data_IF_229849181845
#
_entry.id   IF_229849181845
#
_cell.length_a   1.000
_cell.length_b   1.000
_cell.length_c   1.000
_cell.angle_alpha   90.00
_cell.angle_beta   90.00
_cell.angle_gamma   90.00
#
_symmetry.space_group_name_H-M   'P 1'
#
loop_
_entity.id
_entity.type
_entity.pdbx_description
1 polymer ?
#
# COMPACT_ATOMS: atom_id res chain seq x y z
N UNK A 1 -0.70 -14.32 2.49
CA UNK A 1 -2.27 -14.97 1.65
C UNK A 1 -2.11 -14.01 0.45
N UNK A 2 -1.29 -15.31 -0.63
CA UNK A 2 -1.41 -14.28 -1.64
C UNK A 2 -2.83 -14.57 -2.91
N UNK A 3 -2.99 -13.97 -3.49
CA UNK A 3 -4.00 -14.09 -4.63
C UNK A 3 -3.54 -13.85 -5.92
N UNK A 4 -3.36 -14.49 -6.95
CA UNK A 4 -2.75 -14.82 -8.34
C UNK A 4 -3.59 -14.42 -9.25
N UNK A 5 -3.65 -13.44 -10.08
CA UNK A 5 -5.02 -12.72 -10.92
C UNK A 5 -3.83 -13.13 -12.03
N UNK A 6 -4.95 -12.65 -13.09
CA UNK A 6 -4.37 -12.35 -15.02
C UNK A 6 -3.60 -11.28 -15.19
N UNK A 7 -3.88 -10.54 -14.14
CA UNK A 7 -3.47 -8.95 -14.51
C UNK A 7 -2.85 -8.14 -13.65
N UNK A 8 -3.17 -8.25 -11.91
CA UNK A 8 -2.82 -8.32 -10.79
C UNK A 8 -3.09 -9.58 -9.63
N UNK A 9 -1.79 -9.12 -8.86
CA UNK A 9 -1.70 -9.70 -7.63
C UNK A 9 -2.02 -8.90 -6.51
N UNK A 10 -2.92 -9.55 -5.63
CA UNK A 10 -2.93 -9.22 -4.25
C UNK A 10 -1.99 -9.97 -3.21
N UNK A 11 -1.01 -9.27 -2.68
CA UNK A 11 0.33 -9.74 -1.57
C UNK A 11 0.08 -8.74 -0.50
N UNK A 12 0.90 -9.58 0.98
CA UNK A 12 1.05 -8.65 1.25
C UNK A 12 2.28 -7.36 1.38
N UNK A 13 2.14 -6.53 1.66
CA UNK A 13 3.16 -5.48 1.00
C UNK A 13 4.66 -5.65 1.98
N UNK A 14 5.73 -5.69 1.81
CA UNK A 14 6.69 -5.37 2.64
C UNK A 14 7.25 -3.82 3.35
N UNK A 15 7.60 -3.75 4.18
CA UNK A 15 8.36 -2.52 4.16
C UNK A 15 8.21 -1.43 3.41
N UNK A 16 9.32 -1.99 2.15
CA UNK A 16 9.90 -1.03 1.11
C UNK A 16 9.15 -0.83 0.07
N UNK A 17 8.17 -1.77 -0.18
CA UNK A 17 7.36 -2.05 -1.23
C UNK A 17 5.94 -1.05 -1.30
N UNK A 18 6.18 -1.05 0.60
CA UNK A 18 4.93 0.50 1.28
C UNK A 18 5.78 1.52 0.93
N UNK A 19 6.68 1.85 1.49
CA UNK A 19 7.54 2.91 1.00
C UNK A 19 7.34 3.28 -0.60
N UNK A 20 8.10 2.84 -1.33
CA UNK A 20 7.87 2.55 -2.79
C UNK A 20 6.47 2.99 -3.33
N UNK A 21 5.11 2.61 -2.52
CA UNK A 21 4.13 2.91 -3.16
C UNK A 21 3.96 5.07 -2.79
N UNK A 22 3.82 4.43 -1.25
CA UNK A 22 4.10 5.98 -1.00
C UNK A 22 4.43 7.26 -1.88
N UNK A 23 5.73 7.03 -1.58
CA UNK A 23 6.26 8.17 -2.36
C UNK A 23 6.13 8.35 -3.78
N UNK A 24 5.63 7.42 -4.45
CA UNK A 24 5.22 8.13 -5.54
C UNK A 24 3.48 8.64 -5.78
N UNK A 25 2.95 8.32 -4.67
CA UNK A 25 1.78 8.43 -4.62
C UNK A 25 1.03 9.63 -4.71
N UNK A 26 -0.07 10.02 -5.81
CA UNK A 26 -0.78 11.07 -5.76
C UNK A 26 -2.36 10.93 -5.31
N UNK A 27 -2.63 11.99 -4.54
CA UNK A 27 -4.12 11.87 -3.97
C UNK A 27 -4.96 12.18 -4.85
N UNK A 28 -6.05 11.58 -5.22
CA UNK A 28 -7.50 11.95 -5.96
C UNK A 28 -8.16 13.23 -5.18
N UNK A 29 -7.96 14.27 -5.62
CA UNK A 29 -8.46 15.20 -5.31
C UNK A 29 -10.35 14.87 -5.14
N UNK A 30 -11.14 14.00 -5.74
CA UNK A 30 -12.23 13.86 -4.74
C UNK A 30 -12.23 12.73 -3.81
N UNK A 31 -11.34 12.07 -3.61
CA UNK A 31 -11.18 10.94 -2.40
C UNK A 31 -10.26 11.73 -0.90
N UNK A 32 -9.05 12.27 -1.47
CA UNK A 32 -8.46 12.96 -0.50
C UNK A 32 -8.18 14.43 -1.00
N UNK A 33 -8.95 15.70 -0.61
CA UNK A 33 -8.59 16.84 -1.06
C UNK A 33 -7.71 17.42 -0.55
N UNK A 34 -6.68 16.97 -0.42
CA UNK A 34 -5.53 17.45 0.50
C UNK A 34 -4.42 16.87 -0.40
N UNK A 35 -3.09 17.57 -0.77
CA UNK A 35 -2.11 17.04 -1.48
C UNK A 35 -1.19 15.94 -0.40
N UNK A 36 -1.24 15.10 -0.99
CA UNK A 36 -0.73 14.11 -0.16
C UNK A 36 1.11 14.47 -0.72
N UNK A 37 1.61 14.93 0.90
CA UNK A 37 3.11 14.63 0.57
C UNK A 37 3.98 13.63 2.03
N UNK A 38 4.88 13.04 0.66
CA UNK A 38 5.49 11.58 1.63
C UNK A 38 6.33 11.97 2.86
N UNK A 39 6.10 11.57 3.87
CA UNK A 39 7.02 11.54 5.28
C UNK A 39 7.11 10.01 5.52
N UNK A 40 8.17 9.70 5.74
CA UNK A 40 8.79 8.23 6.05
C UNK A 40 8.55 8.35 7.66
N UNK A 41 8.23 8.68 8.70
CA UNK A 41 7.88 8.52 9.93
C UNK A 41 6.17 8.26 9.89
N UNK A 42 5.46 9.19 9.29
CA UNK A 42 4.23 8.97 8.95
C UNK A 42 3.80 7.49 8.24
N UNK A 43 4.82 7.55 7.33
CA UNK A 43 4.56 5.89 6.14
C UNK A 43 5.52 4.65 7.33
N UNK A 44 6.23 4.58 8.19
CA UNK A 44 6.75 4.05 8.62
C UNK A 44 5.65 3.54 10.45
N UNK A 45 5.07 4.44 10.76
CA UNK A 45 3.48 4.41 12.02
C UNK A 45 2.64 3.62 10.75
N UNK A 46 2.17 4.42 9.91
CA UNK A 46 1.46 3.53 9.08
C UNK A 46 1.23 2.13 8.32
N UNK A 47 2.85 1.62 8.09
CA UNK A 47 3.13 -0.12 8.13
C UNK A 47 2.67 -0.56 9.13
N UNK A 48 3.67 -0.27 10.40
CA UNK A 48 3.64 -0.90 11.73
C UNK A 48 1.95 -1.00 12.61
N UNK A 49 1.14 -0.19 11.92
CA UNK A 49 0.01 -0.10 12.47
C UNK A 49 -1.14 -1.14 11.63
N UNK A 50 -0.76 -1.07 10.25
CA UNK A 50 -1.43 -2.58 9.53
C UNK A 50 -0.81 -3.78 9.88
N UNK A 51 0.05 -3.92 10.33
CA UNK A 51 0.87 -4.94 10.99
C UNK A 51 0.42 -5.49 12.53
N UNK A 52 0.04 -4.77 13.24
CA UNK A 52 -0.57 -4.75 14.49
C UNK A 52 -2.11 -5.41 13.88
N UNK A 53 -2.86 -5.11 13.34
CA UNK A 53 -3.53 -5.40 12.89
C UNK A 53 -4.38 -6.57 11.96
N UNK A 54 -3.37 -6.77 11.23
CA UNK A 54 -3.22 -8.07 10.30
C UNK A 54 -3.94 -9.36 10.73
N UNK A 55 -4.49 -9.99 11.57
CA UNK A 55 -5.09 -10.75 12.39
C UNK A 55 -6.31 -10.66 12.41
N UNK A 56 -7.05 -9.18 12.14
CA UNK A 56 -8.70 -8.76 12.48
C UNK A 56 -8.89 -7.71 11.18
N UNK A 57 -7.85 -7.56 10.32
CA UNK A 57 -8.29 -6.48 8.99
C UNK A 57 -7.00 -6.01 8.26
N UNK A 58 -6.83 -7.39 7.72
CA UNK A 58 -5.45 -7.94 7.07
C UNK A 58 -5.44 -6.77 6.15
N UNK A 59 -4.27 -6.23 5.44
CA UNK A 59 -3.83 -5.14 4.54
C UNK A 59 -2.98 -5.58 3.32
N UNK A 60 -4.08 -5.92 2.15
CA UNK A 60 -3.12 -6.53 0.73
C UNK A 60 -2.79 -5.26 -0.20
N UNK A 61 -1.61 -5.10 -0.75
CA UNK A 61 -0.90 -4.34 -1.41
C UNK A 61 -1.85 -5.21 -3.32
N UNK A 62 -2.25 -4.31 -3.81
CA UNK A 62 -2.61 -4.26 -5.33
C UNK A 62 -1.15 -4.19 -6.07
N UNK A 63 -0.77 -5.67 -6.95
CA UNK A 63 0.53 -5.42 -7.59
C UNK A 63 -0.15 -5.55 -8.97
N UNK A 64 0.90 -4.82 -9.85
CA UNK A 64 0.92 -5.45 -11.23
C UNK A 64 1.94 -6.85 -11.35
N UNK A 65 2.07 -7.74 -12.38
CA UNK A 65 2.68 -8.87 -12.65
C UNK A 65 4.65 -8.34 -13.00
N UNK A 66 4.63 -7.01 -12.74
CA UNK A 66 6.41 -6.84 -12.79
C UNK A 66 6.36 -6.40 -10.88
N UNK A 67 5.79 -6.43 -10.26
CA UNK A 67 6.13 -6.57 -8.74
C UNK A 67 5.76 -5.09 -8.50
N UNK A 68 5.06 -4.26 -8.90
CA UNK A 68 5.16 -2.35 -9.06
C UNK A 68 3.31 -2.60 -8.12
N UNK A 69 3.76 -2.28 -6.91
CA UNK A 69 2.56 -1.80 -6.31
C UNK A 69 1.74 -0.52 -7.15
N UNK A 70 0.28 -0.83 -7.03
CA UNK A 70 -0.73 0.37 -7.63
C UNK A 70 -1.62 0.92 -6.77
N UNK A 71 -1.73 0.32 -5.95
CA UNK A 71 -3.45 -0.49 -4.75
C UNK A 71 -2.88 -0.52 -3.32
N UNK A 72 -3.85 -0.14 -2.43
CA UNK A 72 -3.64 -0.97 -1.26
C UNK A 72 -5.37 -1.24 -1.25
N UNK A 73 -5.93 -2.85 -0.49
CA UNK A 73 -7.17 -3.10 0.10
C UNK A 73 -7.19 -3.57 1.35
#
# INVERSE_FOLDING_TARGET
>A
MEVLGSSIDLCSFTRESWHAFWKVYIADPKMDPNTYVYNKEKVDESFDRSLERDSWYPSYGVFLKNGNPIGLT
#
